data_IF_097383624366
#
_entry.id   IF_097383624366
#
_cell.length_a   1.000
_cell.length_b   1.000
_cell.length_c   1.000
_cell.angle_alpha   90.00
_cell.angle_beta   90.00
_cell.angle_gamma   90.00
#
_symmetry.space_group_name_H-M   'P 1'
#
loop_
_entity.id
_entity.type
_entity.pdbx_description
1 polymer ?
#
# COMPACT_ATOMS: atom_id res chain seq x y z
N UNK A 1 11.68 -49.08 -31.95
CA UNK A 1 11.72 -48.16 -32.70
C UNK A 1 11.81 -46.43 -32.03
N UNK A 2 12.68 -46.25 -31.06
CA UNK A 2 12.12 -45.09 -30.15
C UNK A 2 11.90 -43.96 -30.72
N UNK A 3 10.40 -43.14 -30.60
CA UNK A 3 10.48 -42.05 -31.07
C UNK A 3 10.19 -40.72 -30.39
N UNK A 4 11.25 -40.04 -30.95
CA UNK A 4 11.86 -38.92 -29.99
C UNK A 4 11.14 -37.86 -30.26
N UNK A 5 10.38 -37.24 -29.37
CA UNK A 5 9.67 -35.98 -29.85
C UNK A 5 10.15 -34.80 -28.94
N UNK A 6 10.06 -33.57 -29.42
CA UNK A 6 10.38 -32.19 -29.19
C UNK A 6 9.22 -31.38 -29.26
N UNK A 7 9.17 -30.68 -27.88
CA UNK A 7 8.47 -30.01 -27.73
C UNK A 7 9.64 -28.61 -27.84
N UNK A 8 9.03 -27.42 -28.58
CA UNK A 8 9.56 -26.19 -29.00
C UNK A 8 8.62 -24.76 -28.13
N UNK A 9 9.16 -24.53 -27.53
CA UNK A 9 8.52 -22.89 -26.78
C UNK A 9 9.20 -21.97 -27.54
N UNK A 10 8.44 -20.80 -27.57
CA UNK A 10 9.09 -19.80 -28.22
C UNK A 10 8.25 -18.45 -27.20
N UNK A 11 9.09 -17.57 -26.40
CA UNK A 11 8.68 -16.59 -25.48
C UNK A 11 9.11 -15.22 -25.74
N UNK A 12 7.42 -14.88 -26.43
CA UNK A 12 7.32 -13.35 -27.24
C UNK A 12 6.41 -12.83 -26.15
N UNK A 13 6.61 -11.22 -26.49
CA UNK A 13 6.32 -10.26 -25.42
C UNK A 13 4.34 -10.57 -24.87
N UNK A 14 3.59 -10.47 -26.36
CA UNK A 14 2.20 -10.44 -26.37
C UNK A 14 1.75 -12.27 -26.86
N UNK A 15 2.67 -13.08 -27.22
CA UNK A 15 2.31 -14.58 -28.14
C UNK A 15 3.80 -15.48 -27.35
N UNK A 16 3.00 -17.08 -27.25
CA UNK A 16 3.64 -17.99 -27.00
C UNK A 16 3.42 -18.78 -28.32
N UNK A 17 5.04 -19.30 -28.82
CA UNK A 17 4.51 -19.89 -29.97
C UNK A 17 5.10 -21.81 -29.22
N UNK A 18 4.17 -22.36 -29.53
CA UNK A 18 3.99 -23.97 -29.54
C UNK A 18 4.17 -24.51 -30.48
N UNK A 19 5.29 -25.63 -30.51
CA UNK A 19 5.34 -26.32 -31.77
C UNK A 19 5.60 -28.03 -30.83
N UNK A 20 5.30 -29.32 -31.69
CA UNK A 20 5.61 -30.44 -31.04
C UNK A 20 5.98 -31.22 -32.50
N UNK A 21 7.33 -31.19 -32.73
CA UNK A 21 7.89 -32.09 -33.52
C UNK A 21 8.32 -33.41 -33.23
N UNK A 22 7.86 -34.57 -34.20
CA UNK A 22 8.39 -35.99 -34.31
C UNK A 22 9.71 -35.70 -34.78
N UNK A 23 10.65 -35.91 -34.02
CA UNK A 23 11.91 -36.76 -35.15
C UNK A 23 12.41 -37.86 -35.62
N UNK A 24 12.56 -37.74 -36.52
CA UNK A 24 12.73 -39.14 -37.02
C UNK A 24 14.36 -39.65 -37.23
N UNK A 25 15.07 -40.39 -37.64
CA UNK A 25 16.28 -40.41 -38.55
C UNK A 25 16.60 -40.32 -40.08
N UNK A 26 15.58 -39.99 -40.42
CA UNK A 26 16.04 -39.26 -42.03
C UNK A 26 14.54 -37.97 -42.03
N UNK A 27 14.24 -37.95 -41.39
CA UNK A 27 13.23 -36.39 -41.34
C UNK A 27 12.56 -36.08 -40.25
N UNK A 28 12.13 -34.76 -40.15
CA UNK A 28 11.48 -34.38 -38.56
C UNK A 28 9.76 -34.11 -39.37
N UNK A 29 9.12 -34.78 -38.22
CA UNK A 29 7.60 -34.39 -38.78
C UNK A 29 6.93 -33.43 -38.06
N UNK A 30 6.22 -31.81 -38.09
CA UNK A 30 5.34 -31.31 -37.17
C UNK A 30 4.25 -32.25 -36.78
N UNK A 31 3.68 -32.41 -35.54
CA UNK A 31 2.46 -33.16 -35.30
C UNK A 31 1.63 -32.16 -34.66
N UNK A 32 2.69 -31.09 -34.31
CA UNK A 32 1.49 -29.87 -33.77
C UNK A 32 2.59 -28.36 -33.62
N UNK A 33 1.51 -27.40 -33.89
CA UNK A 33 1.81 -25.65 -34.00
C UNK A 33 0.78 -24.96 -33.74
N UNK A 34 0.89 -24.09 -32.44
CA UNK A 34 0.11 -22.98 -32.54
C UNK A 34 0.67 -21.97 -31.45
N UNK A 35 -0.34 -20.53 -31.55
CA UNK A 35 0.06 -19.46 -31.16
C UNK A 35 -0.70 -19.19 -29.90
N UNK A 36 -0.19 -18.83 -28.65
CA UNK A 36 -1.21 -18.80 -27.41
C UNK A 36 -1.00 -17.00 -27.28
N UNK A 37 -1.68 -16.50 -27.22
CA UNK A 37 -2.00 -14.98 -27.27
C UNK A 37 -2.38 -14.38 -26.02
N UNK A 38 -1.79 -13.52 -25.32
CA UNK A 38 -1.58 -12.98 -24.02
C UNK A 38 -1.62 -11.49 -24.01
N UNK A 39 -2.36 -11.10 -23.63
CA UNK A 39 -2.37 -9.51 -23.25
C UNK A 39 -1.39 -9.17 -21.56
N UNK A 40 0.09 -9.17 -21.48
CA UNK A 40 0.66 -8.61 -20.51
C UNK A 40 -0.29 -7.50 -19.71
N UNK A 41 -1.14 -6.40 -20.37
CA UNK A 41 -1.11 -5.63 -19.48
C UNK A 41 -3.01 -6.16 -18.80
N UNK A 42 -3.39 -6.77 -19.36
CA UNK A 42 -4.66 -7.56 -18.27
C UNK A 42 -3.75 -8.59 -17.32
N UNK A 43 -2.98 -9.11 -17.28
CA UNK A 43 -1.81 -9.76 -16.28
C UNK A 43 -1.21 -9.15 -15.48
N UNK A 44 -0.73 -7.70 -16.02
CA UNK A 44 -0.13 -6.86 -14.71
C UNK A 44 -1.24 -6.53 -13.89
N UNK A 45 -2.45 -5.61 -14.52
CA UNK A 45 -3.85 -5.14 -13.98
C UNK A 45 -4.24 -6.32 -13.03
N UNK A 46 -4.35 -7.37 -13.19
CA UNK A 46 -5.01 -7.95 -12.53
C UNK A 46 -4.10 -8.39 -11.04
N UNK A 47 -2.56 -8.16 -11.09
CA UNK A 47 -2.11 -8.17 -9.97
C UNK A 47 -1.51 -7.55 -9.34
N UNK A 48 -1.52 -6.37 -9.77
CA UNK A 48 -1.39 -4.77 -9.59
C UNK A 48 -2.80 -3.93 -8.77
N UNK A 49 -3.94 -4.20 -8.96
CA UNK A 49 -5.25 -3.87 -8.70
C UNK A 49 -5.46 -4.79 -7.29
N UNK A 50 -5.08 -5.87 -7.13
CA UNK A 50 -5.01 -6.85 -6.16
C UNK A 50 -4.17 -6.39 -5.16
N UNK A 51 -2.54 -5.81 -5.24
CA UNK A 51 -1.98 -5.21 -4.29
C UNK A 51 -2.39 -3.94 -3.88
N UNK A 52 -2.47 -2.97 -4.65
CA UNK A 52 -2.80 -1.77 -4.16
C UNK A 52 -4.02 -2.34 -3.26
N UNK A 53 -5.67 -3.07 -3.65
CA UNK A 53 -6.93 -3.28 -2.86
C UNK A 53 -6.38 -3.72 -1.65
N UNK A 54 -5.21 -4.73 -1.46
CA UNK A 54 -4.77 -5.28 -0.20
C UNK A 54 -4.11 -4.24 0.87
N UNK A 55 -3.14 -3.42 0.01
CA UNK A 55 -2.93 -1.99 1.00
C UNK A 55 -3.78 -1.45 1.56
N UNK A 56 -4.52 -0.89 0.85
CA UNK A 56 -6.02 -0.33 1.31
C UNK A 56 -6.44 -0.98 2.40
N UNK A 57 -7.04 -2.04 2.52
CA UNK A 57 -7.56 -3.10 3.40
C UNK A 57 -6.55 -3.05 4.72
N UNK A 58 -5.38 -3.07 4.75
CA UNK A 58 -4.91 -3.40 5.24
C UNK A 58 -4.80 -2.08 6.25
N UNK A 59 -4.43 -0.63 5.57
CA UNK A 59 -3.59 0.47 6.36
C UNK A 59 -5.11 0.54 6.43
N UNK A 60 -6.43 0.48 6.09
CA UNK A 60 -7.55 0.32 6.75
C UNK A 60 -7.77 -0.28 8.23
N UNK A 61 -7.38 -1.50 8.25
CA UNK A 61 -7.45 -2.07 9.57
C UNK A 61 -6.39 -1.73 10.48
N UNK A 62 -5.24 -1.31 10.51
CA UNK A 62 -4.33 -0.70 11.14
C UNK A 62 -4.78 0.18 11.66
N UNK A 63 -5.42 1.52 10.89
CA UNK A 63 -5.96 2.72 11.63
C UNK A 63 -6.85 2.54 12.43
N UNK A 64 -8.23 1.69 11.85
CA UNK A 64 -9.03 1.39 12.81
C UNK A 64 -8.41 0.43 13.97
N UNK A 65 -7.48 -0.16 14.34
CA UNK A 65 -7.10 -0.66 15.31
C UNK A 65 -6.15 0.36 16.78
N UNK A 66 -5.44 0.84 15.46
CA UNK A 66 -4.87 2.22 16.36
C UNK A 66 -5.59 3.23 17.21
N UNK A 67 -6.64 3.82 16.31
CA UNK A 67 -7.92 4.61 17.03
C UNK A 67 -8.65 3.94 17.99
N UNK A 68 -9.30 2.68 18.01
CA UNK A 68 -9.37 1.92 19.15
C UNK A 68 -8.53 1.73 20.37
N UNK A 69 -7.26 1.61 20.06
CA UNK A 69 -6.64 1.10 21.30
C UNK A 69 -6.33 3.01 21.97
N UNK A 70 -6.17 3.60 21.32
CA UNK A 70 -5.68 5.36 21.31
C UNK A 70 -6.68 5.70 22.64
N UNK A 71 -8.52 5.43 21.86
CA UNK A 71 -9.18 5.93 22.78
C UNK A 71 -9.90 4.86 23.98
N UNK A 72 -9.28 3.88 23.87
CA UNK A 72 -9.03 2.96 25.31
C UNK A 72 -8.36 3.34 25.69
N UNK A 73 -6.88 3.40 26.21
CA UNK A 73 -6.09 4.15 26.85
C UNK A 73 -6.23 5.24 27.21
N UNK A 74 -7.08 6.26 26.16
CA UNK A 74 -7.46 7.72 26.87
C UNK A 74 -8.25 7.82 27.93
N UNK A 75 -9.29 6.77 27.63
CA UNK A 75 -10.18 7.01 28.76
C UNK A 75 -9.74 6.13 29.96
N UNK A 76 -8.90 5.73 29.86
CA UNK A 76 -8.26 4.54 30.89
C UNK A 76 -7.64 5.91 32.19
N UNK A 77 -6.98 7.15 31.71
CA UNK A 77 -6.76 7.85 32.27
C UNK A 77 -7.45 9.04 33.26
N UNK A 78 -9.05 8.39 33.02
CA UNK A 78 -10.21 9.67 33.05
C UNK A 78 -9.95 10.72 33.12
N UNK A 79 -10.04 11.10 31.86
CA UNK A 79 -9.81 12.10 31.13
C UNK A 79 -11.40 12.03 30.72
N UNK A 80 -12.53 13.32 30.33
CA UNK A 80 -13.84 13.26 30.22
C UNK A 80 -14.11 12.74 28.32
N UNK A 81 -14.76 12.57 28.35
CA UNK A 81 -14.99 11.94 27.19
C UNK A 81 -15.03 12.67 25.85
N UNK A 82 -15.15 14.01 26.13
CA UNK A 82 -14.93 15.07 24.76
C UNK A 82 -13.79 15.00 24.72
N UNK A 83 -12.72 15.52 25.63
CA UNK A 83 -11.24 15.73 25.60
C UNK A 83 -10.54 14.81 24.70
N UNK A 84 -11.16 12.88 25.50
CA UNK A 84 -10.55 12.10 24.15
C UNK A 84 -11.26 11.95 23.09
N UNK A 85 -12.46 12.39 23.33
CA UNK A 85 -12.75 11.99 21.66
C UNK A 85 -12.74 13.59 20.43
N UNK A 86 -12.05 14.35 20.63
CA UNK A 86 -11.29 16.01 20.35
C UNK A 86 -9.46 15.12 20.05
N UNK A 87 -8.85 14.58 20.71
CA UNK A 87 -7.54 13.67 21.17
C UNK A 87 -7.79 12.84 19.78
N UNK A 88 -9.06 12.14 19.44
CA UNK A 88 -8.96 10.97 18.96
C UNK A 88 -9.30 11.69 17.48
N UNK A 89 -10.25 12.62 17.38
CA UNK A 89 -10.46 13.41 16.11
C UNK A 89 -8.67 13.74 15.64
N UNK A 90 -7.99 14.71 16.21
CA UNK A 90 -6.62 15.20 15.40
C UNK A 90 -5.99 14.19 15.33
N UNK A 91 -5.62 12.80 16.09
CA UNK A 91 -4.98 11.93 16.07
C UNK A 91 -5.48 10.85 14.53
N UNK A 92 -6.95 11.27 14.06
CA UNK A 92 -7.20 10.34 12.50
C UNK A 92 -6.91 10.69 11.86
N UNK A 93 -6.33 12.36 11.73
CA UNK A 93 -5.43 12.97 10.82
C UNK A 93 -3.86 13.09 10.48
N UNK A 94 -3.53 12.07 10.90
CA UNK A 94 -1.95 12.19 11.34
C UNK A 94 -0.96 12.26 10.00
N UNK A 95 -1.50 11.83 8.94
CA UNK A 95 -1.12 12.97 7.93
C UNK A 95 0.29 13.02 7.36
N UNK A 96 1.54 12.02 7.76
CA UNK A 96 2.99 12.14 7.78
C UNK A 96 3.34 10.67 6.86
N UNK A 97 4.36 10.79 6.80
CA UNK A 97 4.75 9.28 5.99
C UNK A 97 5.93 8.83 6.65
N UNK A 98 5.35 7.08 6.67
CA UNK A 98 6.06 6.18 6.93
C UNK A 98 8.13 6.96 7.09
N UNK A 99 8.79 6.60 7.83
CA UNK A 99 10.30 6.49 8.25
C UNK A 99 11.24 5.39 7.15
N UNK A 100 10.14 4.53 7.21
CA UNK A 100 10.97 3.23 6.51
C UNK A 100 10.66 3.37 5.18
N UNK A 101 9.57 3.65 4.31
CA UNK A 101 9.61 3.87 3.10
C UNK A 101 10.72 4.87 2.98
N UNK A 102 11.75 3.93 1.70
CA UNK A 102 12.55 5.03 1.30
C UNK A 102 11.89 5.65 0.01
N UNK A 103 12.39 6.84 -0.88
CA UNK A 103 11.60 7.15 -1.71
C UNK A 103 12.04 6.39 -2.99
N UNK A 104 12.40 4.79 -2.69
CA UNK A 104 12.85 4.01 -3.68
C UNK A 104 11.67 3.42 -4.64
N UNK A 105 11.74 4.02 -6.33
CA UNK A 105 11.55 3.21 -7.57
C UNK A 105 10.00 4.53 -7.63
N UNK A 106 10.40 5.57 -7.74
CA UNK A 106 9.90 6.94 -8.82
C UNK A 106 10.72 5.68 -10.00
N UNK A 107 10.50 4.34 -10.77
CA UNK A 107 10.44 4.27 -11.94
C UNK A 107 10.14 5.30 -12.72
N UNK A 108 10.86 6.16 -13.59
CA UNK A 108 10.49 7.35 -14.49
C UNK A 108 9.66 6.64 -15.99
N UNK A 109 8.91 5.89 -15.41
CA UNK A 109 7.82 5.82 -17.03
C UNK A 109 6.28 6.82 -16.28
N UNK A 110 6.90 7.26 -17.61
CA UNK A 110 6.14 8.58 -18.42
C UNK A 110 5.42 9.29 -17.15
N UNK A 111 5.52 10.53 -17.00
CA UNK A 111 4.63 11.42 -17.26
C UNK A 111 3.61 11.81 -17.55
N UNK A 112 2.26 10.94 -17.65
CA UNK A 112 1.04 11.54 -17.76
C UNK A 112 0.13 11.41 -16.50
N UNK A 113 -0.57 12.63 -16.78
CA UNK A 113 -1.37 13.76 -15.72
C UNK A 113 -2.03 12.66 -14.77
N UNK A 114 -1.61 12.47 -13.32
CA UNK A 114 -2.43 12.02 -12.44
C UNK A 114 -1.59 12.13 -11.31
N UNK A 115 -1.77 13.15 -11.16
CA UNK A 115 -1.34 13.58 -9.62
C UNK A 115 -1.70 12.42 -8.44
N UNK A 116 -0.67 11.70 -8.18
CA UNK A 116 -0.40 10.88 -7.16
C UNK A 116 -0.36 11.68 -5.58
N UNK A 117 -1.33 12.51 -5.39
CA UNK A 117 -1.25 13.34 -4.30
C UNK A 117 -1.24 12.78 -3.00
N UNK A 118 0.56 13.14 -2.49
CA UNK A 118 0.89 12.26 -1.51
C UNK A 118 0.37 13.47 -0.41
N UNK A 119 -0.92 13.17 0.57
CA UNK A 119 -1.89 14.09 0.77
C UNK A 119 -0.95 14.34 2.88
N UNK A 120 0.32 14.45 2.70
CA UNK A 120 0.99 14.65 3.94
C UNK A 120 1.35 16.28 4.10
N UNK A 121 0.39 16.81 4.67
CA UNK A 121 0.58 18.40 5.07
C UNK A 121 1.69 18.63 5.55
N UNK A 122 1.91 17.74 6.50
CA UNK A 122 3.10 18.29 8.00
C UNK A 122 4.15 16.83 8.17
N UNK A 123 5.48 17.31 8.32
CA UNK A 123 5.89 16.45 8.98
C UNK A 123 5.50 15.27 9.85
N UNK A 124 6.05 14.50 10.46
CA UNK A 124 5.86 13.61 11.98
C UNK A 124 6.74 14.72 13.10
N UNK A 125 7.62 15.26 13.14
CA UNK A 125 7.83 16.22 14.11
C UNK A 125 6.97 17.27 14.00
N UNK A 126 6.39 17.85 13.07
CA UNK A 126 5.35 18.88 13.59
C UNK A 126 3.87 18.51 13.67
N UNK A 127 3.77 17.02 13.73
CA UNK A 127 2.44 16.32 14.13
C UNK A 127 2.65 17.15 15.24
N UNK A 128 3.36 15.74 16.05
CA UNK A 128 3.67 15.67 17.18
C UNK A 128 3.89 16.62 18.27
N UNK A 129 4.13 17.90 17.75
CA UNK A 129 4.13 19.25 18.34
C UNK A 129 2.77 19.93 18.39
N UNK A 130 1.97 19.63 17.12
CA UNK A 130 1.16 20.16 17.33
C UNK A 130 -0.02 19.45 18.15
N UNK A 131 0.24 18.19 18.37
CA UNK A 131 -0.54 17.09 19.23
C UNK A 131 -0.08 17.75 21.08
N UNK A 132 1.23 17.90 21.16
CA UNK A 132 1.77 17.93 22.57
C UNK A 132 1.29 19.11 22.58
N UNK A 133 1.32 20.57 22.21
CA UNK A 133 0.27 21.61 22.04
C UNK A 133 -1.08 21.38 22.71
N UNK A 134 -1.53 20.59 21.99
CA UNK A 134 -3.47 19.96 22.02
C UNK A 134 -3.49 19.61 23.71
N UNK A 135 -2.44 18.62 23.93
CA UNK A 135 -2.44 17.93 25.04
C UNK A 135 -2.26 19.08 26.02
N UNK A 136 -1.34 19.93 25.98
CA UNK A 136 -1.06 20.95 27.02
C UNK A 136 -2.00 22.23 27.01
N UNK A 137 -3.06 22.40 26.12
CA UNK A 137 -4.18 23.22 26.04
C UNK A 137 -5.29 22.29 26.86
N UNK A 138 -6.15 21.71 26.03
CA UNK A 138 -6.98 20.41 26.57
C UNK A 138 -6.83 19.77 27.91
N UNK A 139 -5.69 18.89 28.11
CA UNK A 139 -5.13 17.87 29.18
C UNK A 139 -4.99 18.74 30.87
N UNK A 140 -5.89 18.96 31.87
CA UNK A 140 -4.89 18.69 33.27
C UNK A 140 -3.30 18.44 33.15
N UNK A 141 -2.50 19.51 33.82
CA UNK A 141 -1.57 19.65 33.91
C UNK A 141 -0.78 18.20 34.50
N UNK A 142 -1.39 17.61 35.99
CA UNK A 142 -1.18 15.99 36.40
C UNK A 142 -1.06 14.82 35.41
N UNK A 143 -2.05 15.05 34.44
CA UNK A 143 -2.39 14.32 33.52
C UNK A 143 -1.99 14.33 32.29
N UNK A 144 -1.07 15.39 31.40
CA UNK A 144 -0.63 15.83 30.53
C UNK A 144 0.34 15.00 30.26
N UNK A 145 1.34 14.51 30.87
CA UNK A 145 2.66 13.79 30.72
C UNK A 145 2.39 12.24 30.18
N UNK A 146 1.45 11.60 30.87
CA UNK A 146 0.58 10.07 30.85
C UNK A 146 0.03 10.47 29.56
N UNK A 147 -0.69 11.15 29.35
CA UNK A 147 -1.43 11.42 28.02
C UNK A 147 -0.88 11.65 26.50
N UNK A 148 0.49 12.75 26.85
CA UNK A 148 1.23 12.49 25.95
C UNK A 148 1.65 11.06 25.63
N UNK A 149 2.58 10.42 26.21
CA UNK A 149 3.56 9.38 26.52
C UNK A 149 2.10 8.24 25.81
N UNK A 150 1.26 8.33 26.22
CA UNK A 150 0.11 7.33 25.49
C UNK A 150 -0.06 7.47 24.10
N UNK A 151 0.06 8.67 23.72
CA UNK A 151 0.00 9.74 22.37
C UNK A 151 0.99 9.31 21.63
N UNK A 152 2.50 9.31 21.93
CA UNK A 152 3.52 8.51 21.38
C UNK A 152 3.53 6.89 20.76
N UNK A 153 3.76 6.61 22.72
CA UNK A 153 3.04 5.32 22.11
C UNK A 153 2.17 4.51 20.79
N UNK A 154 0.92 5.07 20.74
CA UNK A 154 0.31 4.22 19.82
C UNK A 154 0.07 4.64 18.82
N UNK A 155 0.78 6.27 18.61
CA UNK A 155 0.79 6.94 17.15
C UNK A 155 2.04 6.63 16.64
N UNK A 156 3.48 6.00 17.53
CA UNK A 156 4.28 5.28 17.03
C UNK A 156 5.46 6.60 16.82
N UNK A 157 5.55 7.52 17.43
CA UNK A 157 6.24 8.62 17.60
C UNK A 157 7.72 8.55 17.01
N UNK A 158 8.46 7.45 17.71
CA UNK A 158 9.92 6.95 17.49
C UNK A 158 10.20 6.23 15.84
N UNK A 159 8.97 6.08 15.35
CA UNK A 159 8.84 5.00 14.32
C UNK A 159 9.67 3.53 14.50
N UNK A 160 8.83 2.79 15.39
CA UNK A 160 8.87 1.14 14.91
C UNK A 160 8.41 0.61 13.95
N UNK A 161 9.22 -0.26 13.18
CA UNK A 161 8.74 -0.39 12.14
C UNK A 161 7.37 -1.61 12.09
N UNK A 162 7.74 -2.00 12.96
CA UNK A 162 6.49 -3.02 13.31
C UNK A 162 4.98 -2.35 13.58
N UNK A 163 5.44 -1.00 13.99
CA UNK A 163 3.67 -0.29 14.23
C UNK A 163 3.75 1.20 13.59
N UNK A 164 4.30 0.97 12.46
CA UNK A 164 4.31 2.04 11.24
C UNK A 164 2.66 1.60 10.58
N UNK A 165 2.17 2.27 10.29
CA UNK A 165 0.86 2.11 9.15
C UNK A 165 1.63 2.70 7.83
N UNK A 166 1.73 2.02 6.98
CA UNK A 166 2.27 2.47 5.71
C UNK A 166 0.99 3.36 5.21
N UNK A 167 1.46 4.23 4.19
CA UNK A 167 0.44 4.84 4.03
C UNK A 167 -0.35 4.13 3.07
N UNK A 168 -1.64 4.90 2.67
CA UNK A 168 -2.10 4.14 1.56
C UNK A 168 -1.72 5.63 0.45
N UNK A 169 -1.57 5.24 -1.03
CA UNK A 169 -0.90 5.21 -1.88
C UNK A 169 -2.32 5.30 -3.04
N UNK A 170 -3.27 6.53 -3.17
CA UNK A 170 -4.02 6.30 -3.56
C UNK A 170 -3.62 6.86 -5.23
N UNK A 171 -3.93 6.16 -6.59
CA UNK A 171 -3.65 6.55 -7.53
C UNK A 171 -4.87 7.46 -7.89
N UNK A 172 -4.69 8.48 -8.00
CA UNK A 172 -6.13 9.08 -8.99
C UNK A 172 -6.52 8.07 -9.74
N UNK A 173 -8.07 8.18 -9.89
CA UNK A 173 -8.65 7.39 -10.76
C UNK A 173 -8.21 8.07 -12.32
N UNK A 174 -7.96 7.68 -13.23
CA UNK A 174 -7.58 8.11 -14.59
C UNK A 174 -9.07 8.84 -14.88
N UNK A 175 -9.43 9.90 -14.50
CA UNK A 175 -10.66 10.28 -15.21
C UNK A 175 -10.02 10.55 -16.81
N UNK A 176 -10.51 9.57 -17.16
CA UNK A 176 -10.24 9.34 -19.01
C UNK A 176 -10.76 8.77 -19.50
N UNK A 177 -12.28 7.89 -18.89
CA UNK A 177 -12.91 6.91 -19.36
C UNK A 177 -13.85 7.39 -19.66
N UNK A 178 -13.93 8.15 -21.00
CA UNK A 178 -14.88 8.59 -21.89
C UNK A 178 -15.57 7.57 -22.59
N UNK A 179 -16.95 7.07 -21.98
CA UNK A 179 -17.29 6.23 -22.60
C UNK A 179 -18.47 7.05 -23.74
N UNK A 180 -17.79 6.76 -25.14
CA UNK A 180 -18.74 7.15 -25.94
C UNK A 180 -18.25 5.53 -27.73
#
# INVERSE_FOLDING_TARGET
MDCKLTLSIDFGYKNLGLALVKNGELSNTPLFAATLHYDPNQLSRKVEDRAELRGMRRTRKTKKVRLRLLRERLTATGLDPATVQELVRFSKRRGYASLFEERERVSPKKKEEGETEVLFRFSREDFFKALENGILSLVPTEKSESVLRICEQVLNREGNRFNEVRPIRIEAPIIGARFS
#
